data_IF_292822730808
#
_entry.id   IF_292822730808
#
_cell.length_a   1.000
_cell.length_b   1.000
_cell.length_c   1.000
_cell.angle_alpha   90.00
_cell.angle_beta   90.00
_cell.angle_gamma   90.00
#
_symmetry.space_group_name_H-M   'P 1'
#
loop_
_entity.id
_entity.type
_entity.pdbx_description
1 polymer ?
#
# COMPACT_ATOMS: atom_id res chain seq x y z
N UNK A 1 -8.34 -19.88 21.15
CA UNK A 1 -7.05 -18.72 21.28
C UNK A 1 -5.68 -19.21 20.69
N UNK A 2 -6.31 -18.10 19.13
CA UNK A 2 -5.37 -18.85 18.32
C UNK A 2 -3.41 -18.85 18.39
N UNK A 3 -2.70 -19.14 17.80
CA UNK A 3 -1.18 -19.45 18.12
C UNK A 3 -0.63 -18.18 17.67
N UNK A 4 -1.11 -16.81 17.03
CA UNK A 4 -1.19 -15.29 16.54
C UNK A 4 -0.43 -14.67 18.00
N UNK A 5 -0.98 -14.67 19.32
CA UNK A 5 -0.33 -13.76 20.11
C UNK A 5 0.21 -14.11 20.91
N UNK A 6 1.13 -15.16 20.33
CA UNK A 6 2.49 -15.51 21.08
C UNK A 6 3.73 -15.08 20.32
N UNK A 7 3.50 -14.64 19.32
CA UNK A 7 4.80 -14.44 18.01
C UNK A 7 5.34 -13.07 18.79
N UNK A 8 4.06 -11.88 18.83
CA UNK A 8 4.37 -10.95 18.78
C UNK A 8 5.55 -10.01 20.24
N UNK A 9 5.64 -10.84 21.44
CA UNK A 9 6.62 -10.74 22.47
C UNK A 9 8.18 -11.00 21.71
N UNK A 10 8.50 -11.88 20.69
CA UNK A 10 9.68 -12.31 20.30
C UNK A 10 10.17 -10.90 19.50
N UNK A 11 9.81 -10.45 18.83
CA UNK A 11 10.16 -9.16 18.03
C UNK A 11 10.12 -7.83 18.32
N UNK A 12 9.63 -7.58 20.35
CA UNK A 12 10.06 -5.97 20.86
C UNK A 12 11.23 -6.28 21.03
N UNK A 13 12.00 -7.77 21.75
CA UNK A 13 13.50 -7.51 22.00
C UNK A 13 14.40 -6.79 21.00
N UNK A 14 14.65 -7.57 19.88
CA UNK A 14 15.79 -7.61 18.99
C UNK A 14 15.77 -6.50 18.47
N UNK A 15 14.97 -5.75 18.45
CA UNK A 15 14.25 -4.16 18.14
C UNK A 15 14.93 -3.00 19.01
N UNK A 16 14.89 -3.13 19.77
CA UNK A 16 15.55 -2.60 21.53
C UNK A 16 16.83 -2.74 21.19
N UNK A 17 17.56 -3.86 21.13
CA UNK A 17 18.60 -4.69 20.92
C UNK A 17 19.62 -3.63 19.49
N UNK A 18 18.96 -3.61 18.87
CA UNK A 18 19.32 -2.75 17.48
C UNK A 18 19.14 -1.70 17.57
N UNK A 19 18.11 -0.86 18.32
CA UNK A 19 18.56 0.79 18.21
C UNK A 19 19.83 1.25 19.66
N UNK A 20 19.87 -0.36 20.38
CA UNK A 20 20.79 0.46 21.57
C UNK A 20 22.19 -0.02 21.37
N UNK A 21 22.36 -1.02 20.26
CA UNK A 21 23.44 -0.83 19.37
C UNK A 21 23.91 0.06 18.20
N UNK A 22 23.00 0.64 17.28
CA UNK A 22 23.47 1.94 16.74
C UNK A 22 23.42 2.62 17.30
N UNK A 23 23.00 3.60 18.44
CA UNK A 23 23.21 4.32 19.32
C UNK A 23 24.62 4.55 20.33
N UNK A 24 25.71 3.29 19.97
CA UNK A 24 26.84 3.56 20.20
C UNK A 24 27.74 4.00 19.00
N UNK A 25 27.28 4.40 18.11
CA UNK A 25 27.97 4.50 16.97
C UNK A 25 27.33 5.95 16.20
N UNK A 26 26.09 6.57 15.96
CA UNK A 26 25.30 7.28 15.82
C UNK A 26 24.12 8.08 16.47
N UNK A 27 24.15 8.98 16.38
CA UNK A 27 23.14 9.98 17.45
C UNK A 27 21.90 9.78 17.55
N UNK A 28 20.94 9.20 16.39
CA UNK A 28 19.76 8.59 16.18
C UNK A 28 19.62 7.36 15.09
N UNK A 29 19.04 6.63 15.59
CA UNK A 29 18.18 5.51 15.08
C UNK A 29 16.86 5.25 14.72
N UNK A 30 16.18 4.94 14.00
CA UNK A 30 14.86 4.90 13.45
C UNK A 30 15.00 3.13 12.86
N UNK A 31 14.09 2.63 12.92
CA UNK A 31 13.73 1.14 12.92
C UNK A 31 11.97 1.07 12.50
N UNK A 32 11.83 0.66 11.22
CA UNK A 32 10.43 0.16 9.91
C UNK A 32 10.66 -1.64 9.99
N UNK A 33 9.73 -1.69 10.86
CA UNK A 33 9.49 -3.35 10.30
C UNK A 33 8.44 -3.42 10.21
N UNK A 34 8.13 -4.54 8.94
CA UNK A 34 7.06 -4.82 8.34
C UNK A 34 6.99 -6.55 8.23
N UNK A 35 5.67 -7.02 8.37
CA UNK A 35 5.90 -8.60 8.25
C UNK A 35 4.34 -8.43 7.78
N UNK A 36 3.66 -9.31 7.04
CA UNK A 36 2.65 -9.46 6.22
C UNK A 36 2.86 -10.74 5.25
N UNK A 37 1.27 -11.24 5.39
CA UNK A 37 1.03 -12.36 4.66
C UNK A 37 -0.18 -11.82 3.22
N UNK A 38 -0.41 -12.31 2.53
CA UNK A 38 -1.19 -11.81 1.29
C UNK A 38 -1.41 -13.09 0.22
N UNK A 39 -2.42 -12.94 -0.05
CA UNK A 39 -3.02 -14.03 -1.21
C UNK A 39 -3.85 -13.08 -2.45
N UNK A 40 -3.27 -13.49 -3.52
CA UNK A 40 -4.06 -13.34 -5.04
C UNK A 40 -4.60 -14.19 -5.38
N UNK A 41 -5.43 -13.88 -6.36
CA UNK A 41 -6.14 -14.97 -7.28
C UNK A 41 -6.77 -13.88 -8.36
N UNK A 42 -6.15 -14.55 -9.84
CA UNK A 42 -6.40 -13.57 -10.91
C UNK A 42 -7.00 -14.19 -11.77
N UNK A 43 -7.95 -13.36 -12.73
CA UNK A 43 -8.99 -13.70 -13.82
C UNK A 43 -7.94 -14.04 -15.09
N UNK A 44 -8.33 -14.91 -16.30
CA UNK A 44 -8.18 -14.37 -17.38
C UNK A 44 -8.48 -14.98 -18.32
N UNK A 45 -9.78 -13.98 -19.15
CA UNK A 45 -10.94 -15.07 -20.25
C UNK A 45 -11.84 -15.45 -18.90
N UNK A 46 -12.42 -15.54 -18.16
CA UNK A 46 -13.19 -15.78 -17.42
C UNK A 46 -12.42 -16.96 -16.48
N UNK A 47 -11.53 -17.46 -16.50
CA UNK A 47 -10.60 -18.64 -15.82
C UNK A 47 -9.90 -18.20 -14.50
N UNK A 48 -10.09 -18.72 -13.39
CA UNK A 48 -8.39 -18.75 -12.69
C UNK A 48 -7.12 -19.10 -12.98
N UNK A 49 -6.51 -18.15 -13.53
CA UNK A 49 -5.30 -18.19 -14.07
C UNK A 49 -4.12 -18.70 -13.01
N UNK A 50 -4.39 -17.59 -12.08
CA UNK A 50 -3.38 -18.17 -11.02
C UNK A 50 -3.71 -17.35 -9.55
N UNK A 51 -3.39 -17.95 -8.80
CA UNK A 51 -3.13 -18.08 -7.24
C UNK A 51 -1.95 -18.28 -6.51
N UNK A 52 -1.33 -17.17 -5.98
CA UNK A 52 -0.60 -16.49 -5.57
C UNK A 52 -0.80 -16.54 -3.54
N UNK A 53 0.08 -17.05 -2.85
CA UNK A 53 0.09 -16.59 -1.53
C UNK A 53 1.83 -16.49 -1.15
N UNK A 54 1.50 -15.61 -0.41
CA UNK A 54 3.08 -15.23 -0.21
C UNK A 54 2.95 -14.17 1.56
N UNK A 55 4.30 -14.69 1.70
CA UNK A 55 4.97 -13.96 3.04
C UNK A 55 5.90 -13.21 3.12
N UNK A 56 5.99 -11.91 3.60
CA UNK A 56 6.74 -10.96 3.42
C UNK A 56 6.97 -10.35 4.78
N UNK A 57 8.48 -9.70 4.88
CA UNK A 57 9.08 -9.45 6.03
C UNK A 57 9.89 -8.59 5.08
N UNK A 58 10.20 -6.97 5.97
CA UNK A 58 10.90 -6.18 5.75
C UNK A 58 11.40 -5.35 6.83
N UNK A 59 13.06 -5.10 6.78
CA UNK A 59 13.65 -4.12 7.81
C UNK A 59 14.06 -3.23 7.08
N UNK A 60 13.64 -1.95 7.48
CA UNK A 60 14.50 -0.65 7.10
C UNK A 60 14.83 0.31 8.40
N UNK A 61 16.14 0.60 8.20
CA UNK A 61 16.71 1.15 9.15
C UNK A 61 17.33 2.43 8.46
N UNK A 62 17.12 3.50 9.44
CA UNK A 62 17.48 5.19 9.10
C UNK A 62 18.50 5.44 10.50
N UNK A 63 20.10 5.90 10.02
CA UNK A 63 21.10 6.57 11.27
C UNK A 63 21.36 7.80 10.64
N UNK A 64 21.18 8.49 12.24
CA UNK A 64 21.54 9.90 11.86
C UNK A 64 22.98 10.07 12.99
N UNK A 65 23.50 10.54 12.26
CA UNK A 65 24.69 11.27 12.82
C UNK A 65 25.49 12.89 12.06
N UNK A 66 25.60 13.62 12.89
CA UNK A 66 26.31 15.17 12.19
C UNK A 66 25.49 15.56 11.33
N UNK A 67 24.05 15.25 11.30
CA UNK A 67 23.24 16.08 10.23
C UNK A 67 23.18 15.10 8.74
N UNK A 68 23.70 13.84 9.07
CA UNK A 68 23.90 12.48 7.72
C UNK A 68 22.92 12.11 7.52
N UNK A 69 22.37 11.65 6.76
CA UNK A 69 20.82 10.61 7.34
C UNK A 69 21.97 9.19 6.32
N UNK A 70 22.02 8.35 6.97
CA UNK A 70 22.23 7.15 6.21
C UNK A 70 20.77 5.66 6.17
N UNK A 71 20.84 5.72 5.58
CA UNK A 71 19.88 3.86 5.66
C UNK A 71 20.52 2.97 4.91
N UNK A 72 19.56 1.80 5.18
CA UNK A 72 19.61 0.49 4.76
C UNK A 72 18.34 -0.77 4.82
N UNK A 73 18.30 -1.46 4.08
CA UNK A 73 17.06 -2.55 4.17
C UNK A 73 17.51 -3.64 4.12
N UNK A 74 16.67 -4.88 4.64
CA UNK A 74 17.26 -6.03 4.17
C UNK A 74 15.93 -6.88 4.57
N UNK A 75 15.13 -8.45 3.96
CA UNK A 75 14.15 -9.12 3.76
C UNK A 75 14.27 -9.83 4.76
N UNK A 76 15.45 -9.94 5.16
CA UNK A 76 15.97 -11.08 6.37
C UNK A 76 16.38 -10.34 7.70
N UNK A 77 15.08 -10.14 8.58
CA UNK A 77 15.69 -9.30 10.00
C UNK A 77 17.14 -10.05 10.86
N UNK A 78 17.19 -11.26 10.55
CA UNK A 78 17.87 -11.80 11.16
C UNK A 78 19.45 -11.22 10.91
N UNK A 79 19.61 -10.67 10.11
CA UNK A 79 20.32 -10.03 9.78
C UNK A 79 20.74 -8.56 9.89
N UNK A 80 20.02 -8.33 11.02
CA UNK A 80 19.81 -6.68 11.49
C UNK A 80 21.17 -5.68 11.61
N UNK A 81 22.47 -6.68 11.93
CA UNK A 81 23.71 -6.53 12.86
C UNK A 81 24.26 -5.67 11.27
N UNK A 82 24.30 -6.42 9.86
CA UNK A 82 24.90 -6.33 8.91
C UNK A 82 23.84 -4.91 8.25
N UNK A 83 22.60 -4.81 8.96
CA UNK A 83 21.76 -3.87 7.95
C UNK A 83 22.25 -2.74 8.61
N UNK A 84 22.26 -2.81 10.08
CA UNK A 84 22.61 -1.28 10.68
C UNK A 84 24.11 -1.24 10.50
N UNK A 85 24.86 -2.12 10.33
CA UNK A 85 26.66 -1.53 9.91
C UNK A 85 26.54 -0.72 8.41
N UNK A 86 25.55 -1.50 7.61
CA UNK A 86 25.27 -0.48 6.03
C UNK A 86 24.70 0.61 6.35
N UNK A 87 24.07 0.74 6.94
CA UNK A 87 23.29 1.98 7.26
C UNK A 87 23.89 3.14 7.84
N UNK A 88 24.91 2.89 8.85
CA UNK A 88 25.97 3.15 9.32
C UNK A 88 27.07 3.77 8.11
N UNK A 89 27.31 2.94 7.44
CA UNK A 89 28.49 3.38 6.11
C UNK A 89 27.81 4.07 5.16
N UNK A 90 26.68 4.37 4.89
CA UNK A 90 26.06 4.90 3.85
C UNK A 90 25.72 6.13 4.34
N UNK A 91 25.62 6.27 5.74
CA UNK A 91 25.44 8.17 6.27
C UNK A 91 26.83 9.00 6.07
N UNK A 92 28.16 8.22 6.20
CA UNK A 92 29.11 8.57 6.25
C UNK A 92 29.34 9.03 5.03
N UNK A 93 28.73 8.56 4.05
CA UNK A 93 28.77 9.29 2.80
C UNK A 93 27.58 9.97 2.26
N UNK A 94 26.74 10.36 3.10
CA UNK A 94 26.08 11.68 2.97
C UNK A 94 26.29 13.11 2.80
N UNK A 95 25.75 13.95 2.34
CA UNK A 95 25.59 15.64 2.50
C UNK A 95 24.75 15.27 3.89
N UNK A 96 25.75 16.44 4.89
CA UNK A 96 24.99 16.69 6.02
C UNK A 96 23.72 17.81 5.47
N UNK A 97 22.62 17.30 6.08
CA UNK A 97 21.89 18.14 6.03
C UNK A 97 20.78 19.03 7.37
N UNK A 98 20.08 19.85 7.45
CA UNK A 98 19.65 20.36 8.19
C UNK A 98 18.69 19.91 8.53
N UNK A 99 18.99 18.74 9.96
CA UNK A 99 18.06 17.92 10.34
C UNK A 99 17.56 18.30 11.52
N UNK A 100 16.49 18.88 11.92
CA UNK A 100 15.47 18.83 13.07
C UNK A 100 16.04 17.73 14.41
N UNK A 101 16.07 16.48 14.29
CA UNK A 101 16.49 15.18 15.02
C UNK A 101 15.17 14.15 14.27
N UNK A 102 15.07 13.15 14.49
CA UNK A 102 13.69 12.31 14.94
C UNK A 102 12.43 12.70 15.82
N UNK A 103 11.63 12.57 15.96
CA UNK A 103 10.35 13.17 16.92
C UNK A 103 10.34 12.25 18.03
N UNK A 104 9.97 13.35 18.75
CA UNK A 104 9.74 12.93 20.45
C UNK A 104 8.49 11.58 20.22
N UNK A 105 8.03 10.94 21.00
CA UNK A 105 6.54 10.10 21.69
C UNK A 105 5.94 11.48 21.60
N UNK A 106 4.55 11.22 20.89
CA UNK A 106 3.58 12.32 21.55
C UNK A 106 2.50 11.03 21.34
N UNK A 107 1.53 11.51 22.05
CA UNK A 107 0.10 10.44 22.17
C UNK A 107 -0.49 10.97 20.68
N UNK A 108 -0.96 9.22 20.25
CA UNK A 108 -1.61 9.40 19.18
C UNK A 108 -2.77 9.20 19.28
N UNK A 109 -3.91 9.79 18.42
CA UNK A 109 -5.05 9.97 17.93
C UNK A 109 -5.89 8.25 18.48
N UNK A 110 -6.66 8.26 18.80
CA UNK A 110 -7.30 6.77 18.61
C UNK A 110 -7.33 6.97 16.93
N UNK A 111 -7.17 5.75 16.17
CA UNK A 111 -7.33 5.74 14.65
C UNK A 111 -8.63 4.63 14.73
N UNK A 112 -9.84 4.82 13.64
CA UNK A 112 -10.35 4.13 12.93
C UNK A 112 -10.23 2.97 12.71
N UNK A 113 -10.49 1.74 13.54
CA UNK A 113 -10.49 0.29 13.29
C UNK A 113 -9.79 0.13 11.92
N UNK A 114 -8.56 -0.53 11.60
CA UNK A 114 -7.90 -0.56 9.84
C UNK A 114 -8.21 -2.01 9.92
N UNK A 115 -8.10 -2.90 10.53
CA UNK A 115 -7.75 -4.29 10.80
C UNK A 115 -9.02 -5.33 11.33
N UNK A 116 -9.38 -5.95 10.04
CA UNK A 116 -10.32 -7.20 10.44
C UNK A 116 -9.32 -8.29 11.00
N UNK A 117 -9.71 -8.57 12.47
CA UNK A 117 -9.44 -9.90 13.08
C UNK A 117 -9.17 -11.28 12.08
N UNK A 118 -10.60 -11.17 11.69
CA UNK A 118 -11.43 -12.61 11.29
C UNK A 118 -10.78 -12.67 9.27
N UNK A 119 -9.95 -12.03 9.16
CA UNK A 119 -9.46 -11.98 7.77
C UNK A 119 -8.47 -12.95 7.17
N UNK A 120 -9.11 -14.22 6.64
CA UNK A 120 -7.65 -15.01 6.71
C UNK A 120 -7.23 -14.90 5.03
N UNK A 121 -6.03 -14.88 5.10
CA UNK A 121 -5.33 -14.81 3.62
C UNK A 121 -5.74 -16.09 2.80
N UNK A 122 -6.44 -16.70 2.58
CA UNK A 122 -7.05 -18.48 2.40
C UNK A 122 -7.65 -18.05 1.03
N UNK A 123 -6.51 -18.76 -0.24
CA UNK A 123 -6.72 -19.42 -1.94
C UNK A 123 -8.32 -19.23 -2.27
N UNK A 124 -8.64 -19.93 -1.25
CA UNK A 124 -9.94 -20.42 -1.59
C UNK A 124 -11.06 -19.07 -1.47
N UNK A 125 -10.70 -18.51 -0.15
CA UNK A 125 -11.49 -17.04 -0.30
C UNK A 125 -11.37 -16.44 -1.80
N UNK A 126 -10.41 -15.67 -1.71
CA UNK A 126 -10.39 -15.22 -3.04
C UNK A 126 -10.66 -15.47 -4.43
N UNK A 127 -10.51 -17.09 -4.32
CA UNK A 127 -11.06 -17.38 -5.76
C UNK A 127 -13.17 -17.62 -5.72
N UNK A 128 -13.27 -17.40 -4.38
CA UNK A 128 -14.86 -16.83 -4.05
C UNK A 128 -15.27 -15.97 -4.64
N UNK A 129 -14.54 -14.96 -4.37
CA UNK A 129 -14.82 -13.41 -4.73
C UNK A 129 -14.69 -13.20 -6.04
N UNK A 130 -13.64 -14.01 -6.61
CA UNK A 130 -13.77 -14.15 -8.31
C UNK A 130 -14.71 -14.97 -8.89
N UNK A 131 -15.31 -15.45 -8.26
CA UNK A 131 -16.76 -16.30 -9.06
C UNK A 131 -17.75 -15.91 -8.74
N UNK A 132 -17.86 -14.47 -7.98
CA UNK A 132 -18.84 -13.88 -7.61
C UNK A 132 -19.05 -12.65 -8.41
N UNK A 133 -17.53 -11.85 -8.80
CA UNK A 133 -17.78 -11.31 -9.67
C UNK A 133 -17.86 -11.70 -11.39
N UNK A 134 -17.73 -12.66 -11.33
CA UNK A 134 -18.02 -13.58 -13.09
C UNK A 134 -19.71 -13.84 -12.67
N UNK A 135 -20.41 -13.73 -11.65
CA UNK A 135 -21.47 -13.80 -11.39
C UNK A 135 -22.45 -12.62 -11.90
N UNK A 136 -21.93 -11.59 -11.13
CA UNK A 136 -22.45 -9.33 -11.47
C UNK A 136 -22.14 -9.94 -13.04
N UNK A 137 -20.67 -10.21 -13.66
CA UNK A 137 -20.33 -9.71 -14.57
C UNK A 137 -21.21 -10.41 -15.77
N UNK A 138 -22.14 -11.09 -15.55
CA UNK A 138 -22.88 -11.64 -16.79
C UNK A 138 -24.41 -11.20 -16.94
N UNK A 139 -24.43 -10.00 -16.12
CA UNK A 139 -25.80 -9.28 -16.30
C UNK A 139 -25.46 -8.74 -17.91
N UNK A 140 -24.58 -8.48 -18.39
CA UNK A 140 -24.23 -7.50 -19.28
C UNK A 140 -23.61 -8.17 -20.18
N UNK A 141 -23.15 -8.33 -21.93
CA UNK A 141 -22.91 -8.74 -22.42
C UNK A 141 -21.36 -8.66 -22.80
N UNK A 142 -20.75 -7.69 -22.16
CA UNK A 142 -19.71 -7.31 -22.33
C UNK A 142 -18.39 -8.68 -21.96
N UNK A 143 -17.57 -9.26 -22.51
CA UNK A 143 -16.50 -9.92 -22.32
C UNK A 143 -15.58 -9.29 -21.06
N UNK A 144 -15.32 -10.49 -20.33
CA UNK A 144 -14.44 -9.95 -18.89
C UNK A 144 -13.10 -10.96 -19.42
N UNK A 145 -12.35 -9.47 -19.83
CA UNK A 145 -10.69 -9.93 -20.06
C UNK A 145 -9.80 -10.23 -19.07
N UNK A 146 -9.66 -9.41 -18.00
CA UNK A 146 -8.99 -9.68 -16.98
C UNK A 146 -10.10 -9.60 -15.46
N UNK A 147 -9.48 -9.91 -14.46
CA UNK A 147 -10.30 -9.72 -12.67
C UNK A 147 -8.84 -9.99 -12.04
N UNK A 148 -9.42 -9.13 -10.98
CA UNK A 148 -8.24 -9.65 -10.03
C UNK A 148 -8.90 -9.26 -8.30
N UNK A 149 -8.62 -10.47 -7.55
CA UNK A 149 -9.46 -10.63 -6.03
C UNK A 149 -7.86 -10.57 -4.98
N UNK A 150 -7.76 -9.88 -4.03
CA UNK A 150 -6.47 -10.10 -3.04
C UNK A 150 -7.09 -9.55 -1.77
N UNK A 151 -5.99 -10.38 -0.68
CA UNK A 151 -6.20 -10.38 0.75
C UNK A 151 -5.42 -10.48 0.96
N UNK A 152 -4.84 -9.22 2.04
CA UNK A 152 -3.92 -9.08 2.79
C UNK A 152 -3.65 -8.86 4.28
N UNK A 153 -3.12 -8.87 5.23
CA UNK A 153 -3.15 -8.98 6.69
C UNK A 153 -1.66 -8.64 6.84
N UNK A 154 -1.18 -7.48 7.41
CA UNK A 154 0.22 -7.18 7.70
C UNK A 154 0.52 -6.47 9.07
N UNK A 155 1.56 -6.57 9.50
CA UNK A 155 1.88 -5.47 10.95
C UNK A 155 2.99 -4.93 10.62
N UNK A 156 2.87 -3.56 10.99
CA UNK A 156 3.72 -2.47 10.95
C UNK A 156 4.38 -1.93 12.28
N UNK A 157 5.92 -2.28 12.54
CA UNK A 157 6.81 -1.26 13.67
C UNK A 157 7.56 -0.17 13.54
N UNK A 158 7.34 0.73 13.95
CA UNK A 158 7.73 1.95 14.00
C UNK A 158 8.65 2.13 15.49
N UNK A 159 10.21 2.23 15.48
CA UNK A 159 10.73 2.61 16.75
C UNK A 159 11.81 3.38 16.55
N UNK A 160 11.80 4.80 17.58
CA UNK A 160 13.11 5.31 17.35
C UNK A 160 13.87 5.74 18.70
N UNK A 161 15.09 5.62 18.59
CA UNK A 161 15.90 5.76 19.88
C UNK A 161 15.62 7.07 20.54
N UNK A 162 14.77 7.96 20.52
CA UNK A 162 13.98 8.86 21.29
C UNK A 162 12.39 8.47 22.39
N UNK A 163 12.59 6.96 21.84
CA UNK A 163 11.90 5.99 23.09
C UNK A 163 10.01 5.76 21.83
N UNK A 164 9.81 6.57 20.98
CA UNK A 164 8.65 6.30 19.62
C UNK A 164 9.00 4.53 19.94
N UNK A 165 7.33 3.85 19.99
CA UNK A 165 6.89 2.31 19.77
C UNK A 165 5.51 2.12 18.94
N UNK A 166 5.29 2.29 18.28
CA UNK A 166 4.24 2.31 17.44
C UNK A 166 4.39 0.92 16.96
N UNK A 167 3.06 0.24 17.16
CA UNK A 167 2.50 -0.89 16.18
C UNK A 167 1.27 -0.93 15.90
N UNK A 168 1.20 -0.80 14.42
CA UNK A 168 -0.54 -1.07 13.84
C UNK A 168 -0.56 -2.62 12.94
N UNK A 169 -1.60 -3.02 12.94
CA UNK A 169 -2.16 -3.90 12.07
C UNK A 169 -3.38 -3.19 10.83
N UNK A 170 -3.01 -3.78 10.04
CA UNK A 170 -3.78 -3.89 8.36
C UNK A 170 -4.08 -4.65 7.94
N UNK A 171 -5.42 -4.71 7.26
CA UNK A 171 -5.64 -5.64 6.77
C UNK A 171 -6.66 -5.03 5.46
N UNK A 172 -6.74 -5.52 4.18
CA UNK A 172 -7.41 -4.93 2.92
C UNK A 172 -7.80 -6.38 2.29
N UNK A 173 -8.80 -6.00 1.76
CA UNK A 173 -9.28 -6.69 0.48
C UNK A 173 -9.82 -6.18 -0.67
N UNK A 174 -8.59 -6.31 -1.97
CA UNK A 174 -8.97 -5.31 -3.32
C UNK A 174 -9.47 -6.34 -4.13
N UNK A 175 -10.66 -5.39 -5.04
CA UNK A 175 -11.24 -6.53 -6.17
C UNK A 175 -11.26 -5.82 -7.20
N UNK A 176 -11.04 -5.89 -8.65
CA UNK A 176 -10.73 -5.29 -9.61
C UNK A 176 -11.13 -6.44 -10.91
N UNK A 177 -12.02 -5.80 -11.88
CA UNK A 177 -12.54 -6.51 -13.11
C UNK A 177 -12.49 -5.47 -14.25
N UNK A 178 -12.33 -5.65 -15.31
CA UNK A 178 -12.09 -5.13 -16.31
C UNK A 178 -12.57 -6.49 -17.94
N UNK A 179 -13.23 -5.51 -18.59
CA UNK A 179 -14.44 -5.91 -19.74
C UNK A 179 -14.53 -5.13 -20.78
N UNK A 180 -14.41 -6.03 -21.97
CA UNK A 180 -14.32 -5.24 -23.53
C UNK A 180 -16.21 -5.26 -23.94
N UNK A 181 -16.29 -4.81 -24.54
CA UNK A 181 -17.37 -4.86 -25.27
C UNK A 181 -17.04 -4.08 -27.01
N UNK A 182 -16.77 -4.97 -28.08
CA UNK A 182 -16.20 -3.96 -29.32
C UNK A 182 -15.11 -3.62 -29.34
N UNK A 183 -14.87 -2.36 -29.54
CA UNK A 183 -13.63 -1.28 -28.86
C UNK A 183 -13.57 -0.23 -27.30
N UNK A 184 -14.65 -0.28 -26.29
CA UNK A 184 -15.00 -0.38 -25.48
C UNK A 184 -14.80 -1.03 -24.74
N UNK A 185 -14.08 -0.05 -23.40
CA UNK A 185 -13.58 -0.60 -22.33
C UNK A 185 -14.51 -0.48 -20.48
N UNK A 186 -14.69 -1.04 -19.55
CA UNK A 186 -14.89 -0.83 -18.61
C UNK A 186 -14.44 -2.00 -17.67
N UNK A 187 -14.31 -1.03 -16.36
CA UNK A 187 -13.09 -1.29 -15.63
C UNK A 187 -13.93 -0.76 -14.20
N UNK A 188 -14.16 -1.60 -13.28
CA UNK A 188 -14.82 -1.66 -11.91
C UNK A 188 -13.17 -2.24 -10.49
N UNK A 189 -13.64 -1.20 -9.53
CA UNK A 189 -12.86 -1.61 -8.89
C UNK A 189 -13.51 -1.27 -7.13
N UNK A 190 -13.15 -2.45 -6.26
CA UNK A 190 -13.43 -2.11 -4.67
C UNK A 190 -12.17 -2.35 -3.82
N UNK A 191 -12.23 -1.66 -2.67
CA UNK A 191 -11.39 -1.82 -1.51
C UNK A 191 -11.76 -1.26 0.05
N UNK A 192 -11.75 -2.40 0.60
CA UNK A 192 -12.19 -2.25 1.83
C UNK A 192 -10.82 -3.19 3.08
N UNK A 193 -10.97 -2.36 3.99
CA UNK A 193 -10.03 -3.47 4.86
C UNK A 193 -10.69 -4.59 5.71
N UNK A 194 -12.62 -4.60 5.52
CA UNK A 194 -13.12 -5.67 5.83
C UNK A 194 -13.70 -6.64 4.89
N UNK A 195 -13.48 -7.96 4.76
CA UNK A 195 -14.01 -8.73 3.90
C UNK A 195 -15.42 -8.81 3.76
N UNK A 196 -16.19 -8.29 4.55
CA UNK A 196 -17.89 -7.88 4.66
C UNK A 196 -18.46 -6.77 4.20
N UNK A 197 -17.35 -5.49 3.57
CA UNK A 197 -17.64 -4.33 3.02
C UNK A 197 -17.29 -4.29 1.63
N UNK A 198 -16.73 -5.32 1.28
CA UNK A 198 -16.85 -5.09 -0.37
C UNK A 198 -17.78 -5.78 -0.94
N UNK A 199 -18.30 -5.39 -2.19
CA UNK A 199 -19.43 -5.90 -2.98
C UNK A 199 -18.79 -6.67 -4.11
N UNK A 200 -18.32 -7.81 -4.55
CA UNK A 200 -17.62 -8.38 -5.69
C UNK A 200 -18.92 -8.69 -6.66
N UNK A 201 -20.08 -8.88 -6.25
CA UNK A 201 -21.17 -8.99 -7.38
C UNK A 201 -20.99 -7.47 -8.37
N UNK A 202 -21.25 -6.23 -7.52
CA UNK A 202 -21.22 -4.91 -8.13
C UNK A 202 -20.31 -4.58 -8.46
N UNK A 203 -18.63 -4.89 -8.42
CA UNK A 203 -17.40 -4.99 -9.21
C UNK A 203 -17.37 -5.58 -10.28
N UNK A 204 -18.46 -6.89 -11.27
CA UNK A 204 -18.54 -7.91 -12.02
C UNK A 204 -19.40 -6.72 -12.65
N UNK A 205 -20.77 -6.36 -12.39
CA UNK A 205 -22.04 -5.92 -13.00
C UNK A 205 -21.51 -4.45 -13.49
N UNK A 206 -20.64 -3.18 -12.76
CA UNK A 206 -20.68 -2.54 -12.95
C UNK A 206 -19.47 -2.29 -14.15
N UNK A 207 -18.63 -2.97 -14.06
CA UNK A 207 -16.95 -3.12 -15.10
C UNK A 207 -18.10 -3.55 -16.80
N UNK A 208 -18.68 -4.65 -16.74
CA UNK A 208 -19.56 -4.82 -18.10
C UNK A 208 -20.69 -3.91 -18.23
N UNK A 209 -21.55 -3.19 -17.11
CA UNK A 209 -22.13 -2.14 -17.41
C UNK A 209 -21.48 -1.01 -17.97
N UNK A 210 -20.17 -0.69 -17.81
CA UNK A 210 -19.75 0.77 -18.18
C UNK A 210 -18.89 0.03 -19.52
N UNK A 211 -18.33 -0.79 -19.65
CA UNK A 211 -18.16 -1.53 -21.20
C UNK A 211 -19.16 -1.27 -22.24
N UNK A 212 -19.97 -2.14 -21.97
CA UNK A 212 -21.24 -1.32 -22.57
C UNK A 212 -22.08 -0.34 -23.43
N UNK A 213 -21.52 0.36 -22.10
CA UNK A 213 -22.71 2.00 -22.13
C UNK A 213 -21.54 2.36 -22.69
N UNK A 214 -20.42 2.27 -23.12
CA UNK A 214 -18.98 2.90 -23.72
C UNK A 214 -19.42 2.70 -25.08
N UNK A 215 -19.59 1.53 -25.36
CA UNK A 215 -20.24 1.01 -27.06
C UNK A 215 -20.46 1.87 -27.78
N UNK A 216 -20.27 2.49 -29.05
CA UNK A 216 -20.58 3.22 -29.84
C UNK A 216 -20.19 4.52 -29.45
N UNK A 217 -19.37 5.26 -29.40
CA UNK A 217 -18.54 6.51 -28.24
C UNK A 217 -18.70 7.26 -29.88
N UNK A 218 -18.75 8.27 -30.24
CA UNK A 218 -18.89 9.68 -31.22
C UNK A 218 -17.79 10.60 -30.49
N UNK A 219 -17.40 11.09 -31.45
CA UNK A 219 -16.14 12.63 -31.95
C UNK A 219 -17.44 13.31 -31.20
N UNK A 220 -17.13 14.34 -30.61
CA UNK A 220 -17.38 15.65 -29.75
C UNK A 220 -16.36 16.53 -30.56
N UNK A 221 -16.93 17.72 -30.87
CA UNK A 221 -16.21 19.03 -31.02
C UNK A 221 -15.57 19.34 -29.89
N UNK A 222 -14.02 19.98 -30.24
CA UNK A 222 -13.34 20.80 -29.49
C UNK A 222 -14.01 21.94 -28.78
N UNK A 223 -14.23 22.19 -27.68
CA UNK A 223 -14.79 23.25 -26.59
C UNK A 223 -14.55 22.70 -25.11
N UNK A 224 -15.30 23.81 -24.27
CA UNK A 224 -15.65 23.93 -22.76
C UNK A 224 -16.69 23.26 -23.01
N UNK A 225 -16.81 22.14 -21.86
CA UNK A 225 -17.64 20.94 -21.42
C UNK A 225 -17.97 21.33 -19.72
N UNK A 226 -18.92 20.58 -19.48
CA UNK A 226 -19.34 20.43 -17.67
C UNK A 226 -19.15 18.75 -17.67
N UNK A 227 -17.87 18.71 -17.18
CA UNK A 227 -17.60 17.55 -16.89
C UNK A 227 -18.16 16.55 -15.37
N UNK A 228 -18.80 15.73 -15.24
CA UNK A 228 -18.61 14.74 -14.10
C UNK A 228 -17.95 13.60 -13.84
N UNK A 229 -17.40 13.56 -12.96
CA UNK A 229 -16.07 12.57 -12.78
C UNK A 229 -16.64 11.20 -12.03
N UNK A 230 -16.73 9.95 -11.96
CA UNK A 230 -17.11 8.97 -11.27
C UNK A 230 -15.98 8.81 -9.88
N UNK A 231 -16.33 8.50 -8.80
CA UNK A 231 -15.35 8.19 -7.79
C UNK A 231 -14.04 7.70 -8.49
N UNK A 232 -14.20 7.12 -9.27
CA UNK A 232 -13.20 6.12 -9.22
C UNK A 232 -12.08 7.25 -10.32
N UNK A 233 -12.87 7.53 -11.53
CA UNK A 233 -11.91 8.37 -12.38
C UNK A 233 -11.57 9.48 -11.76
N UNK A 234 -11.96 10.27 -10.60
CA UNK A 234 -11.19 11.62 -9.86
C UNK A 234 -10.22 10.76 -8.79
N UNK A 235 -10.30 9.63 -8.58
CA UNK A 235 -9.21 9.65 -8.16
C UNK A 235 -8.09 9.09 -8.31
N UNK A 236 -8.28 8.04 -9.91
CA UNK A 236 -7.09 8.39 -10.84
C UNK A 236 -6.75 9.51 -10.80
N UNK A 237 -7.61 10.54 -11.63
CA UNK A 237 -6.43 11.89 -12.00
C UNK A 237 -6.25 12.42 -10.98
N UNK A 238 -6.44 12.59 -9.26
CA UNK A 238 -5.59 12.82 -8.14
C UNK A 238 -4.28 12.14 -8.00
N UNK A 239 -4.50 10.76 -8.13
CA UNK A 239 -2.87 10.00 -7.63
C UNK A 239 -1.96 10.51 -8.90
N UNK A 240 -2.40 10.60 -10.34
CA UNK A 240 -2.15 10.74 -11.33
C UNK A 240 -1.54 11.90 -11.77
N UNK A 241 -2.24 13.37 -11.43
CA UNK A 241 -1.49 14.55 -11.20
C UNK A 241 -1.48 15.34 -10.09
N UNK A 242 -2.63 15.42 -9.09
CA UNK A 242 -2.64 16.35 -7.93
C UNK A 242 -1.21 15.55 -6.42
N UNK A 243 -1.39 14.54 -6.79
CA UNK A 243 -0.11 13.78 -5.75
C UNK A 243 1.19 13.87 -6.11
N UNK A 244 1.45 13.53 -7.10
CA UNK A 244 2.64 13.68 -7.74
C UNK A 244 3.55 15.52 -7.35
N UNK A 245 2.74 16.06 -7.86
CA UNK A 245 2.63 17.69 -7.83
C UNK A 245 2.79 18.26 -6.64
N UNK A 246 1.97 17.99 -5.72
CA UNK A 246 2.29 17.83 -4.28
C UNK A 246 3.80 17.10 -3.50
N UNK A 247 3.96 16.19 -4.28
CA UNK A 247 5.65 15.81 -3.75
C UNK A 247 6.62 16.63 -3.64
N UNK A 248 7.20 16.71 -2.25
CA UNK A 248 8.41 17.52 -1.99
C UNK A 248 9.28 17.20 -2.67
N UNK A 249 9.58 16.04 -3.67
CA UNK A 249 10.46 15.80 -4.63
C UNK A 249 10.34 16.42 -5.88
N UNK A 250 8.90 16.70 -6.22
CA UNK A 250 8.62 17.44 -7.22
C UNK A 250 8.70 19.21 -7.34
N UNK A 251 9.00 19.91 -6.26
CA UNK A 251 9.40 20.94 -6.00
C UNK A 251 10.56 21.01 -6.19
N UNK A 252 11.32 21.84 -7.24
CA UNK A 252 12.92 22.37 -7.54
C UNK A 252 13.54 22.89 -6.30
N UNK A 253 14.50 22.15 -5.80
CA UNK A 253 14.91 22.72 -4.81
C UNK A 253 15.72 23.78 -4.98
N UNK A 254 15.09 24.82 -5.47
CA UNK A 254 15.27 26.66 -5.89
C UNK A 254 14.53 27.30 -5.04
N UNK A 255 15.27 28.27 -4.15
CA UNK A 255 14.86 29.18 -3.17
C UNK A 255 13.87 30.36 -4.15
N UNK A 256 13.58 30.19 -5.07
CA UNK A 256 12.88 31.00 -5.88
C UNK A 256 11.44 30.32 -5.91
N UNK A 257 11.26 29.36 -5.91
CA UNK A 257 10.10 28.57 -6.28
C UNK A 257 8.64 28.76 -4.47
N UNK A 258 9.55 29.07 -3.84
CA UNK A 258 8.14 29.11 -2.03
C UNK A 258 7.82 30.24 -2.94
N UNK A 259 7.49 31.18 -3.45
CA UNK A 259 6.87 32.72 -3.62
C UNK A 259 5.91 32.51 -4.33
N UNK A 260 5.11 31.52 -4.50
CA UNK A 260 4.19 31.45 -5.68
C UNK A 260 2.92 30.84 -4.70
N UNK A 261 2.81 30.31 -4.06
CA UNK A 261 2.16 29.45 -2.78
C UNK A 261 1.80 30.65 -1.74
N UNK A 262 1.95 32.18 -1.45
CA UNK A 262 2.00 33.62 -0.82
C UNK A 262 0.55 33.72 -0.95
#
# INVERSE_FOLDING_TARGET
MSSFSMRWWVAVDWIEELIREGQKSVDEVEVFFVEGTSVAADLKQKKVNLATKSHDRGLGIRTIHDGRIGSSSTNDPGNWRECLAAAVASGKLATPLPWAGLPDPVPLPSSPLSFDPGLACDPDIARGLLEKMLEGAAAHHAEVTTGSASLSVASVTLANSHGIRYEDNHSGVSLSLEAIEQQSTGYEFDHACYLGDVDPRNVGERATFLASRSAGGKDIPTGDYPVVLSPLAYAELLGGVFIPALSGRSVPCSSKSVSVWR
#
